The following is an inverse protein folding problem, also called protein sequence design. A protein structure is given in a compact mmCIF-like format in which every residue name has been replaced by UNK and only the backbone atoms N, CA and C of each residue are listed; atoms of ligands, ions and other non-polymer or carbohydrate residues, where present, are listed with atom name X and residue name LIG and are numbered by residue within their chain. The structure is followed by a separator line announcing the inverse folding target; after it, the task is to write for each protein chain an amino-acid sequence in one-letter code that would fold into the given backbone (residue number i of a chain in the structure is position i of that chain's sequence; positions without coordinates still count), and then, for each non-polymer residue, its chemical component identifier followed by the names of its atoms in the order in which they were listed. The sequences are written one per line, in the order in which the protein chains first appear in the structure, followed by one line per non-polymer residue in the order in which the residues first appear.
data_IF_188434863356
#
_entry.id   IF_188434863356
#
_cell.length_a   1.000
_cell.length_b   1.000
_cell.length_c   1.000
_cell.angle_alpha   90.00
_cell.angle_beta   90.00
_cell.angle_gamma   90.00
#
_symmetry.space_group_name_H-M   'P 1'
#
loop_
_entity.id
_entity.type
_entity.pdbx_description
1 polymer ?
#
# COMPACT_ATOMS: atom_id res chain seq x y z
N UNK A 1 1.99 -6.91 -19.22
CA UNK A 1 1.63 -8.78 -17.68
C UNK A 1 2.21 -9.69 -18.71
N UNK A 2 2.81 -10.83 -18.55
CA UNK A 2 2.27 -12.08 -18.79
C UNK A 2 0.96 -12.40 -18.25
N UNK A 3 0.80 -13.40 -19.20
CA UNK A 3 -0.64 -13.79 -18.90
C UNK A 3 -1.10 -14.76 -16.99
N UNK A 4 -1.37 -13.17 -16.21
CA UNK A 4 -1.71 -13.67 -15.41
C UNK A 4 -2.85 -13.25 -14.35
N UNK A 5 -3.54 -14.62 -14.62
CA UNK A 5 -5.10 -13.78 -13.88
C UNK A 5 -5.26 -13.38 -13.09
N UNK A 6 -3.88 -12.94 -12.17
CA UNK A 6 -3.96 -12.26 -11.21
C UNK A 6 -4.16 -10.51 -11.20
N UNK A 7 -3.09 -10.37 -12.23
CA UNK A 7 -3.26 -8.94 -13.17
C UNK A 7 -4.34 -7.64 -13.29
N UNK A 8 -4.93 -6.94 -12.26
CA UNK A 8 -6.05 -6.54 -12.00
C UNK A 8 -7.55 -6.67 -12.04
N UNK A 9 -7.13 -8.08 -11.19
CA UNK A 9 -8.13 -9.02 -11.24
C UNK A 9 -9.68 -8.64 -11.40
N UNK A 10 -9.76 -7.32 -10.36
CA UNK A 10 -11.28 -6.60 -10.18
C UNK A 10 -11.37 -6.31 -11.31
N UNK A 11 -11.13 -6.12 -12.88
CA UNK A 11 -11.52 -5.16 -13.64
C UNK A 11 -12.02 -5.99 -14.64
N UNK A 12 -12.96 -5.52 -15.10
CA UNK A 12 -13.60 -6.10 -16.41
C UNK A 12 -13.36 -5.19 -17.92
N UNK A 13 -12.76 -6.07 -19.05
CA UNK A 13 -12.79 -5.34 -20.25
C UNK A 13 -11.71 -3.75 -20.16
N UNK A 14 -10.71 -4.05 -19.54
CA UNK A 14 -10.02 -3.33 -19.35
C UNK A 14 -10.19 -1.96 -18.02
N UNK A 15 -11.62 -1.74 -17.80
CA UNK A 15 -12.26 -0.64 -16.83
C UNK A 15 -12.42 -1.67 -15.31
N UNK A 16 -12.19 -0.76 -14.60
CA UNK A 16 -12.66 -0.85 -12.73
C UNK A 16 -13.68 -0.76 -12.20
N UNK A 17 -14.13 -1.67 -11.15
CA UNK A 17 -15.36 -1.48 -11.05
C UNK A 17 -16.19 -0.39 -10.63
N UNK A 18 -17.62 -0.39 -10.98
CA UNK A 18 -18.54 0.90 -10.86
C UNK A 18 -18.25 1.25 -9.45
N UNK A 19 -18.13 2.55 -9.28
CA UNK A 19 -18.00 2.86 -7.70
C UNK A 19 -16.33 2.75 -7.58
N UNK A 20 -15.46 2.95 -8.03
CA UNK A 20 -14.43 2.17 -8.10
C UNK A 20 -13.17 3.53 -8.45
N UNK A 21 -13.89 4.89 -8.49
CA UNK A 21 -12.89 5.51 -9.41
C UNK A 21 -11.78 6.19 -8.26
N UNK A 22 -12.11 6.05 -7.13
CA UNK A 22 -11.53 7.04 -5.88
C UNK A 22 -10.94 5.85 -5.03
N UNK A 23 -10.89 4.69 -5.44
CA UNK A 23 -10.48 3.56 -5.17
C UNK A 23 -8.59 3.39 -4.88
N UNK A 24 -7.94 2.76 -4.02
CA UNK A 24 -6.41 2.39 -4.66
C UNK A 24 -6.51 1.58 -5.86
N UNK A 25 -5.79 1.56 -6.83
CA UNK A 25 -5.61 0.38 -7.78
C UNK A 25 -4.63 -0.62 -6.96
N UNK A 26 -5.34 -1.62 -6.83
CA UNK A 26 -4.74 -3.30 -6.27
C UNK A 26 -4.61 -4.57 -7.43
N UNK A 27 -4.10 -5.87 -7.21
CA UNK A 27 -4.11 -6.70 -7.99
C UNK A 27 -3.15 -6.45 -9.10
N UNK A 28 -1.55 -5.93 -8.26
CA UNK A 28 -0.53 -5.18 -8.53
C UNK A 28 0.79 -5.54 -8.43
N UNK A 29 1.58 -6.34 -9.38
CA UNK A 29 3.21 -6.53 -8.98
C UNK A 29 4.00 -5.40 -8.37
N UNK A 30 4.79 -5.27 -8.04
CA UNK A 30 5.91 -4.44 -7.89
C UNK A 30 6.82 -3.70 -9.38
N UNK A 31 6.37 -4.84 -10.42
CA UNK A 31 6.92 -4.46 -11.63
C UNK A 31 5.50 -3.81 -12.15
N UNK A 32 4.54 -4.28 -12.39
CA UNK A 32 3.71 -3.33 -13.22
C UNK A 32 3.12 -1.84 -12.10
N UNK A 33 3.40 -1.44 -10.86
CA UNK A 33 3.91 -0.29 -10.29
C UNK A 33 4.67 0.62 -10.71
N UNK A 34 5.59 -0.26 -11.03
CA UNK A 34 7.28 0.95 -11.64
C UNK A 34 7.10 1.10 -12.68
N UNK A 35 6.15 0.38 -13.68
CA UNK A 35 6.02 0.61 -15.39
C UNK A 35 5.35 1.69 -15.16
N UNK A 36 3.82 1.71 -14.22
CA UNK A 36 3.02 2.49 -14.49
C UNK A 36 3.74 4.24 -14.11
N UNK A 37 4.50 3.73 -13.13
CA UNK A 37 4.82 5.44 -12.70
C UNK A 37 5.74 5.58 -13.50
N UNK A 38 6.78 5.16 -14.30
CA UNK A 38 7.36 5.48 -15.07
C UNK A 38 6.55 6.40 -16.66
N UNK A 39 5.85 5.18 -16.98
CA UNK A 39 4.61 5.94 -17.81
C UNK A 39 4.05 7.37 -17.28
N UNK A 40 3.61 7.52 -16.60
CA UNK A 40 3.57 8.71 -15.51
C UNK A 40 4.26 9.59 -15.08
N UNK A 41 5.69 9.54 -16.05
CA UNK A 41 6.33 10.68 -15.36
C UNK A 41 6.60 10.18 -14.22
N UNK A 42 6.10 9.53 -13.45
CA UNK A 42 6.32 9.44 -11.87
C UNK A 42 7.63 8.31 -11.60
N UNK A 43 7.73 8.04 -10.67
CA UNK A 43 8.87 6.68 -9.79
C UNK A 43 7.62 6.57 -8.60
N UNK A 44 8.07 5.45 -7.73
CA UNK A 44 7.58 4.84 -6.46
C UNK A 44 8.59 5.58 -5.43
N UNK A 45 8.17 5.87 -4.73
CA UNK A 45 8.91 6.32 -3.22
C UNK A 45 9.62 5.00 -2.90
N UNK A 46 11.40 5.95 -2.60
CA UNK A 46 11.81 5.18 -1.55
C UNK A 46 11.25 4.76 -0.51
N UNK A 47 11.81 3.69 0.31
CA UNK A 47 11.76 3.84 1.68
C UNK A 47 11.51 4.57 2.72
N UNK A 48 12.85 5.77 3.02
CA UNK A 48 12.89 7.00 3.60
C UNK A 48 11.88 7.39 3.13
N UNK A 49 11.77 8.19 2.00
CA UNK A 49 10.74 8.76 1.41
C UNK A 49 9.32 8.78 1.77
N UNK A 50 8.64 7.36 2.04
CA UNK A 50 7.39 7.14 2.53
C UNK A 50 7.60 7.65 3.65
N UNK A 51 8.93 6.96 4.32
CA UNK A 51 8.51 7.51 6.00
C UNK A 51 8.42 8.58 6.37
N UNK A 52 9.51 9.73 5.21
CA UNK A 52 9.80 10.85 5.92
C UNK A 52 7.75 11.97 5.80
N UNK A 53 7.65 11.50 4.56
CA UNK A 53 5.86 11.87 3.96
C UNK A 53 5.05 11.12 5.11
N UNK A 54 5.34 10.52 6.05
CA UNK A 54 4.33 9.65 7.23
C UNK A 54 4.75 10.54 8.36
N UNK A 55 6.24 10.36 8.57
CA UNK A 55 6.13 11.13 9.65
C UNK A 55 6.82 12.29 10.57
N UNK A 56 7.37 12.91 9.21
CA UNK A 56 7.35 13.72 9.39
C UNK A 56 8.55 14.51 9.57
N UNK A 57 9.25 15.33 10.57
CA UNK A 57 10.35 15.65 10.97
C UNK A 57 10.82 15.56 12.70
N UNK A 58 9.23 15.46 13.23
CA UNK A 58 9.41 15.68 14.48
C UNK A 58 9.11 14.02 15.39
N UNK A 59 9.65 12.97 14.75
CA UNK A 59 9.53 11.97 14.87
C UNK A 59 8.36 11.31 15.58
N UNK A 60 7.15 10.92 15.04
CA UNK A 60 5.73 10.40 15.61
C UNK A 60 6.23 9.44 14.92
N UNK A 61 4.82 8.54 15.81
CA UNK A 61 4.73 7.27 15.42
C UNK A 61 3.80 6.42 14.49
N UNK A 62 2.49 7.50 14.11
CA UNK A 62 1.86 7.72 13.44
C UNK A 62 1.39 9.24 12.11
N UNK A 63 0.76 8.80 11.60
CA UNK A 63 0.62 10.06 10.74
C UNK A 63 0.37 11.84 11.23
N UNK A 64 -0.54 11.19 12.29
CA UNK A 64 -0.93 12.24 12.91
C UNK A 64 -0.56 12.15 14.66
N UNK A 65 0.48 11.65 14.61
CA UNK A 65 1.00 11.85 16.31
C UNK A 65 1.05 10.97 16.70
N UNK A 66 1.30 10.54 18.33
CA UNK A 66 2.19 9.59 19.09
C UNK A 66 0.98 8.36 19.61
N UNK A 67 -0.28 8.73 19.38
CA UNK A 67 -1.38 7.88 20.21
C UNK A 67 -2.32 7.30 18.69
N UNK A 68 -2.40 5.92 19.09
CA UNK A 68 -3.10 5.16 17.87
C UNK A 68 -4.83 5.77 18.17
N UNK A 69 -5.18 6.23 16.58
CA UNK A 69 -6.34 5.81 16.71
C UNK A 69 -6.97 5.39 15.34
N UNK A 70 -7.83 4.13 15.92
CA UNK A 70 -8.44 3.50 15.07
C UNK A 70 -9.92 4.22 14.20
N UNK A 71 -10.23 5.64 14.29
CA UNK A 71 -11.16 6.46 13.44
C UNK A 71 -10.36 6.84 12.71
N UNK A 72 -9.48 6.89 12.29
CA UNK A 72 -8.35 7.52 11.47
C UNK A 72 -8.04 6.39 9.97
N UNK A 73 -8.51 5.27 10.29
CA UNK A 73 -7.97 4.15 9.29
C UNK A 73 -9.58 3.62 8.69
N UNK A 74 -9.04 3.45 7.75
CA UNK A 74 -10.03 1.67 7.54
C UNK A 74 -10.23 0.68 8.38
N UNK A 75 -11.56 0.40 8.66
CA UNK A 75 -11.81 -0.45 9.70
C UNK A 75 -11.21 -1.76 9.40
N UNK A 76 -10.80 -2.68 10.06
CA UNK A 76 -9.99 -4.12 9.67
C UNK A 76 -11.37 -5.03 9.17
N UNK A 77 -11.21 -5.47 7.98
CA UNK A 77 -11.97 -6.43 7.49
C UNK A 77 -11.06 -7.90 8.09
N UNK A 78 -11.58 -8.51 9.38
CA UNK A 78 -11.51 -10.10 9.91
C UNK A 78 -11.94 -11.18 8.97
N UNK A 79 -12.75 -10.83 8.20
CA UNK A 79 -13.59 -11.91 6.99
C UNK A 79 -12.42 -12.80 6.56
N UNK A 80 -13.28 -13.60 5.79
CA UNK A 80 -12.23 -14.59 4.82
C UNK A 80 -12.24 -14.30 3.58
N UNK A 81 -13.30 -13.24 3.12
CA UNK A 81 -13.38 -13.04 1.75
C UNK A 81 -12.77 -11.20 2.44
N UNK A 82 -11.69 -10.83 1.12
CA UNK A 82 -11.85 -9.63 1.14
C UNK A 82 -12.82 -8.62 0.20
N UNK A 83 -12.90 -7.23 1.65
CA UNK A 83 -13.65 -6.48 0.61
C UNK A 83 -12.86 -5.48 -0.22
N UNK A 84 -13.91 -4.75 -1.03
CA UNK A 84 -12.92 -3.93 -1.95
C UNK A 84 -12.60 -2.66 -0.48
N UNK A 85 -11.43 -1.99 -0.87
CA UNK A 85 -10.16 -0.78 -0.16
C UNK A 85 -11.21 0.38 0.38
N UNK A 86 -11.10 1.02 0.91
CA UNK A 86 -11.98 2.66 0.97
C UNK A 86 -11.16 3.11 -0.02
N UNK A 87 -12.47 4.45 -0.17
CA UNK A 87 -11.66 5.63 -1.45
C UNK A 87 -10.44 6.52 -0.68
N UNK A 88 -9.68 7.09 -1.23
CA UNK A 88 -8.17 7.24 -1.12
C UNK A 88 -8.23 9.00 -0.24
N UNK A 89 -9.19 9.30 0.19
CA UNK A 89 -9.64 10.55 0.74
C UNK A 89 -10.92 9.86 2.08
N UNK A 90 -10.86 8.72 2.02
CA UNK A 90 -12.41 8.46 3.23
C UNK A 90 -11.52 9.05 4.70
N UNK A 91 -10.44 9.09 4.94
CA UNK A 91 -10.20 9.11 6.07
C UNK A 91 -9.00 10.36 6.62
N UNK A 92 -9.80 11.42 5.98
CA UNK A 92 -8.85 13.17 6.06
C UNK A 92 -7.85 13.19 7.22
N UNK A 93 -8.78 12.98 8.17
CA UNK A 93 -8.22 12.97 9.87
C UNK A 93 -6.62 12.04 10.15
N UNK A 94 -6.27 10.94 8.82
CA UNK A 94 -5.43 10.12 9.14
C UNK A 94 -4.08 10.85 8.72
N UNK A 95 -4.24 11.86 7.64
CA UNK A 95 -3.13 12.55 7.04
C UNK A 95 -1.99 13.05 7.62
N UNK A 96 -0.79 13.22 7.23
CA UNK A 96 0.82 13.56 7.73
C UNK A 96 0.33 14.93 8.09
N UNK A 97 1.28 15.36 8.66
CA UNK A 97 1.70 16.56 8.54
C UNK A 97 2.23 17.53 7.25
N UNK A 98 2.56 16.87 6.18
CA UNK A 98 2.14 17.31 4.39
C UNK A 98 1.19 16.71 3.97
N UNK A 99 -0.20 16.90 4.53
CA UNK A 99 -1.27 16.71 3.98
C UNK A 99 -1.56 15.54 3.33
N UNK A 100 -0.73 14.25 3.39
CA UNK A 100 -0.37 12.51 2.72
C UNK A 100 -1.76 12.22 3.33
N UNK A 101 -2.42 11.65 2.59
CA UNK A 101 -3.39 11.23 3.34
C UNK A 101 -3.15 8.88 2.60
N UNK A 102 -4.03 8.74 3.92
CA UNK A 102 -3.77 6.43 3.70
C UNK A 102 -2.69 6.66 3.55
N UNK A 103 -1.72 6.82 4.98
CA UNK A 103 -0.37 6.56 4.49
C UNK A 103 -0.69 5.24 5.57
N UNK A 104 -1.66 5.31 6.44
CA UNK A 104 -1.64 3.90 6.92
C UNK A 104 -2.88 3.16 7.09
N UNK A 105 -2.86 1.80 6.55
CA UNK A 105 -3.99 0.77 6.39
C UNK A 105 -4.44 1.20 4.89
N UNK A 106 -5.77 1.16 4.52
CA UNK A 106 -6.62 0.72 3.40
C UNK A 106 -6.02 -0.63 2.57
N UNK A 107 -4.65 -0.30 1.62
CA UNK A 107 -3.65 -1.20 1.11
C UNK A 107 -2.40 -1.08 1.80
N UNK A 108 -1.33 -2.29 1.62
CA UNK A 108 -0.13 -2.26 1.81
C UNK A 108 0.24 -1.69 0.39
N UNK A 109 1.31 -0.55 0.51
CA UNK A 109 1.96 0.31 -0.46
C UNK A 109 3.34 -0.21 -0.73
N UNK A 110 3.62 -0.46 -2.45
CA UNK A 110 4.82 -0.82 -3.22
C UNK A 110 5.65 0.16 -2.01
N UNK A 111 7.09 0.20 -2.30
CA UNK A 111 8.27 1.06 -2.34
C UNK A 111 9.15 0.54 -3.62
N UNK A 112 10.32 1.61 -3.70
CA UNK A 112 11.21 1.03 -4.66
C UNK A 112 12.70 0.37 -3.67
N UNK A 113 12.58 -0.32 -2.77
CA UNK A 113 13.30 -0.82 -2.40
C UNK A 113 13.18 -2.07 -1.76
N UNK A 114 14.51 -3.20 -1.77
CA UNK A 114 14.38 -3.86 -1.46
C UNK A 114 15.12 -4.35 0.06
N UNK A 115 14.69 -4.74 0.96
CA UNK A 115 14.98 -5.07 2.26
C UNK A 115 16.59 -5.97 2.02
N UNK A 116 16.39 -7.15 1.13
CA UNK A 116 17.69 -7.88 0.77
C UNK A 116 17.74 -7.99 -0.90
N UNK A 117 18.60 -7.07 -1.71
CA UNK A 117 18.53 -7.62 -3.06
C UNK A 117 18.83 -9.39 -3.39
N UNK A 118 19.48 -10.23 -2.96
CA UNK A 118 19.59 -11.40 -3.00
C UNK A 118 17.98 -12.10 -3.38
N UNK A 119 17.49 -11.85 -1.97
CA UNK A 119 16.35 -12.64 -1.82
C UNK A 119 14.98 -12.02 -2.31
N UNK A 120 15.60 -10.51 -2.88
CA UNK A 120 14.35 -10.12 -3.53
C UNK A 120 12.77 -9.55 -2.41
N UNK A 121 13.17 -9.69 -1.33
CA UNK A 121 12.49 -9.12 -0.08
C UNK A 121 12.24 -7.59 -0.47
N UNK A 122 10.99 -7.25 -1.42
CA UNK A 122 10.09 -6.35 -1.43
C UNK A 122 9.81 -5.47 -0.15
N UNK A 123 9.95 -4.50 0.20
CA UNK A 123 9.69 -3.44 1.73
C UNK A 123 8.28 -3.02 1.19
N UNK A 124 7.27 -3.18 1.63
CA UNK A 124 6.09 -2.78 1.92
C UNK A 124 5.59 -1.84 2.94
N UNK A 125 4.52 -0.90 2.73
CA UNK A 125 4.48 0.23 3.79
C UNK A 125 2.97 0.42 4.05
N UNK A 126 3.11 0.67 5.59
CA UNK A 126 1.29 1.16 5.82
C UNK A 126 0.59 0.06 6.47
N UNK A 127 0.39 -1.20 6.45
CA UNK A 127 -0.72 -2.35 6.46
C UNK A 127 -1.74 -1.90 5.32
N UNK A 128 -2.74 -2.81 6.25
CA UNK A 128 -3.97 -2.63 5.28
C UNK A 128 -5.15 -3.49 5.88
N UNK A 129 -6.21 -2.57 5.36
CA UNK A 129 -7.46 -3.30 5.89
C UNK A 129 -7.43 -4.51 6.67
N UNK A 130 -7.22 -5.93 5.78
CA UNK A 130 -7.36 -7.12 5.64
C UNK A 130 -6.38 -7.38 6.53
N UNK A 131 -7.21 -8.17 7.95
CA UNK A 131 -6.78 -8.59 8.87
C UNK A 131 -7.55 -9.98 9.29
N UNK A 132 -7.66 -11.23 8.80
CA UNK A 132 -8.31 -12.51 8.92
C UNK A 132 -7.73 -13.00 10.32
N UNK A 133 -8.54 -13.22 10.97
CA UNK A 133 -8.45 -14.04 12.26
C UNK A 133 -7.79 -14.98 12.05
N UNK A 134 -6.84 -15.17 13.70
CA UNK A 134 -6.02 -16.26 13.45
C UNK A 134 -4.50 -16.64 12.81
N UNK A 135 -3.98 -15.28 12.17
CA UNK A 135 -3.43 -15.30 11.30
C UNK A 135 -2.34 -13.98 11.29
N UNK A 136 -1.64 -13.90 12.82
CA UNK A 136 -0.94 -12.83 13.17
C UNK A 136 0.50 -13.43 12.25
N UNK A 137 0.93 -13.86 12.24
CA UNK A 137 1.84 -14.31 11.74
C UNK A 137 2.19 -14.34 9.76
N UNK A 138 0.82 -14.48 9.22
CA UNK A 138 0.91 -14.39 7.77
C UNK A 138 0.60 -12.87 7.48
N UNK A 139 -0.68 -12.22 7.99
CA UNK A 139 -0.48 -10.81 7.50
C UNK A 139 -0.42 -10.27 8.98
N UNK A 140 1.01 -9.56 8.91
CA UNK A 140 1.66 -8.57 10.20
C UNK A 140 1.11 -7.26 9.87
N UNK A 141 0.53 -6.24 10.60
CA UNK A 141 0.64 -5.19 10.29
C UNK A 141 1.51 -4.22 10.90
N UNK A 142 1.69 -3.20 9.84
CA UNK A 142 3.22 -2.58 9.67
C UNK A 142 2.35 -0.89 10.14
N UNK A 143 1.70 -0.69 10.90
CA UNK A 143 1.04 0.76 11.77
C UNK A 143 1.55 1.88 11.53
N UNK A 144 2.86 1.47 12.12
CA UNK A 144 3.61 2.69 13.00
C UNK A 144 4.27 2.77 11.57
N UNK A 145 4.93 4.59 11.68
CA UNK A 145 5.50 5.33 10.52
C UNK A 145 7.02 4.41 10.36
N UNK A 146 7.54 4.17 11.45
CA UNK A 146 9.03 3.09 11.61
C UNK A 146 8.78 1.64 10.88
N UNK A 147 7.35 1.36 10.71
CA UNK A 147 7.66 -0.16 10.58
C UNK A 147 7.22 -0.11 9.01
N UNK A 148 7.85 -1.50 9.04
CA UNK A 148 7.59 -2.52 7.36
C UNK A 148 7.32 -4.08 7.50
N UNK A 149 6.47 -3.96 6.21
CA UNK A 149 6.59 -5.40 5.89
C UNK A 149 7.43 -5.66 4.89
N UNK A 150 6.96 -6.93 4.58
CA UNK A 150 8.10 -7.51 3.30
C UNK A 150 7.34 -8.58 2.62
N UNK A 151 7.66 -8.83 1.27
CA UNK A 151 7.18 -9.72 0.27
C UNK A 151 8.51 -10.37 -0.03
N UNK A 152 8.44 -11.86 -0.17
CA UNK A 152 9.43 -11.92 -1.23
C UNK A 152 8.48 -12.14 -2.69
N UNK A 153 9.75 -12.00 -3.43
CA UNK A 153 9.04 -12.04 -4.63
C UNK A 153 9.71 -13.27 -5.94
N UNK A 154 9.01 -14.93 -5.04
CA UNK A 154 9.15 -15.89 -5.50
C UNK A 154 8.56 -16.15 -7.06
N UNK A 155 7.40 -15.83 -7.01
CA UNK A 155 6.29 -15.90 -8.34
C UNK A 155 5.92 -15.09 -9.02
N UNK A 156 5.78 -14.64 -10.21
CA UNK A 156 5.22 -13.24 -10.99
C UNK A 156 3.80 -13.27 -10.50
N UNK A 157 2.84 -14.07 -10.19
CA UNK A 157 1.38 -14.30 -9.80
C UNK A 157 1.24 -14.04 -7.93
N UNK A 158 2.27 -14.14 -7.40
CA UNK A 158 1.83 -14.46 -6.09
C UNK A 158 1.91 -13.11 -4.89
N UNK A 159 2.85 -12.06 -5.98
CA UNK A 159 3.23 -10.68 -5.78
C UNK A 159 1.73 -9.69 -5.94
N UNK A 160 0.92 -10.21 -6.64
CA UNK A 160 -0.43 -9.34 -6.34
C UNK A 160 -1.63 -9.82 -5.24
N UNK A 161 -2.53 -9.02 -5.12
CA UNK A 161 -3.53 -9.35 -3.79
C UNK A 161 -4.10 -7.73 -4.05
N UNK A 162 -5.65 -8.12 -3.46
CA UNK A 162 -6.30 -7.38 -3.56
C UNK A 162 -6.08 -6.16 -2.07
N UNK A 163 -5.26 -6.12 -1.00
CA UNK A 163 -5.13 -5.59 -0.01
C UNK A 163 -3.62 -4.63 -0.44
N UNK A 164 -2.90 -4.91 -1.80
CA UNK A 164 -1.82 -4.64 -1.76
C UNK A 164 -2.00 -3.37 -3.37
N UNK A 165 -1.25 -2.10 -3.43
CA UNK A 165 -1.00 -1.10 -4.47
C UNK A 165 0.16 -0.23 -3.97
N UNK A 166 -0.19 1.08 -4.95
CA UNK A 166 0.97 1.49 -4.31
C UNK A 166 0.55 3.09 -4.72
N UNK A 167 1.85 4.16 -4.31
CA UNK A 167 1.55 5.49 -4.85
C UNK A 167 2.93 5.94 -5.75
N UNK A 168 2.49 6.86 -6.24
CA UNK A 168 3.51 7.47 -7.04
C UNK A 168 4.71 9.10 -6.61
N UNK A 169 5.71 9.36 -6.39
CA UNK A 169 6.24 10.32 -6.09
C UNK A 169 6.73 11.02 -7.59
N UNK A 170 7.26 12.29 -7.23
CA UNK A 170 7.62 12.98 -8.53
C UNK A 170 9.11 13.80 -7.64
N UNK A 171 9.81 13.71 -8.23
CA UNK A 171 11.21 14.61 -8.02
C UNK A 171 11.14 16.37 -8.36
N UNK A 172 11.38 16.51 -7.48
CA UNK A 172 11.12 18.52 -7.38
C UNK A 172 11.95 18.94 -8.27
N UNK A 173 11.63 19.95 -9.43
CA UNK A 173 12.28 21.02 -10.30
C UNK A 173 13.32 21.64 -9.39
#
# INVERSE_FOLDING_TARGET
PKDDQNFLKDWKNGNYPEGWGNKPVTWVSLEDARAYAKWAGKRLPHDWEWQLAAQGTDGREYPWGNTWDASRVPKPDKGRTMRAPDDGNAHPNGASPYEVMDLIGNVWQWTDEFQDEHTRAAILRGGSYYQPQGSVWYFPQAYRDDEHGKLLLMAPSYDRSAALGFRCVKDAK
#
